data_IF_341431483910
#
_entry.id   IF_341431483910
#
_cell.length_a   1.000
_cell.length_b   1.000
_cell.length_c   1.000
_cell.angle_alpha   90.00
_cell.angle_beta   90.00
_cell.angle_gamma   90.00
#
_symmetry.space_group_name_H-M   'P 1'
#
loop_
_entity.id
_entity.type
_entity.pdbx_description
1 polymer ?
2 non-polymer ?
3 non-polymer ?
4 non-polymer ?
5 non-polymer ?
6 water ?
#
# COMPACT_ATOMS: atom_id res chain seq x y z
N UNK A 2 -5.03 -25.05 12.12
CA UNK A 2 -5.22 -24.69 10.71
C UNK A 2 -5.43 -23.18 10.53
N UNK A 3 -4.92 -22.65 9.42
CA UNK A 3 -5.05 -21.23 9.10
C UNK A 3 -6.52 -20.78 8.89
N UNK A 4 -6.90 -19.65 9.50
CA UNK A 4 -8.28 -19.18 9.40
C UNK A 4 -8.35 -17.76 8.85
N UNK A 5 -9.29 -17.56 7.91
CA UNK A 5 -9.50 -16.26 7.28
C UNK A 5 -10.88 -15.68 7.57
N UNK A 6 -10.90 -14.45 8.06
CA UNK A 6 -12.16 -13.76 8.37
C UNK A 6 -12.70 -12.94 7.19
N UNK A 7 -13.99 -13.11 6.90
CA UNK A 7 -14.71 -12.34 5.89
C UNK A 7 -14.57 -12.76 4.42
N UNK A 8 -14.68 -14.06 4.11
CA UNK A 8 -14.39 -14.51 2.73
C UNK A 8 -15.32 -13.93 1.67
N UNK A 9 -16.52 -13.49 2.06
CA UNK A 9 -17.47 -13.04 1.06
C UNK A 9 -17.21 -11.61 0.55
N UNK A 10 -16.28 -10.89 1.15
CA UNK A 10 -15.91 -9.54 0.65
C UNK A 10 -14.74 -9.66 -0.30
N UNK A 11 -14.45 -8.55 -0.96
CA UNK A 11 -13.50 -8.57 -2.06
C UNK A 11 -12.06 -8.63 -1.56
N UNK A 12 -11.74 -7.75 -0.64
CA UNK A 12 -10.38 -7.63 -0.15
C UNK A 12 -9.81 -8.95 0.40
N UNK A 13 -10.58 -9.70 1.24
CA UNK A 13 -10.02 -10.98 1.69
C UNK A 13 -9.74 -11.96 0.56
N UNK A 14 -10.41 -11.83 -0.58
CA UNK A 14 -10.17 -12.74 -1.70
C UNK A 14 -8.74 -12.63 -2.26
N UNK A 15 -8.03 -11.52 -2.00
CA UNK A 15 -6.61 -11.42 -2.37
C UNK A 15 -5.83 -12.50 -1.65
N UNK A 16 -6.18 -12.72 -0.37
CA UNK A 16 -5.55 -13.72 0.46
C UNK A 16 -6.04 -15.14 0.09
N UNK A 17 -7.34 -15.29 -0.18
CA UNK A 17 -7.88 -16.62 -0.48
C UNK A 17 -7.25 -17.18 -1.76
N UNK A 18 -7.13 -16.33 -2.78
CA UNK A 18 -6.63 -16.86 -4.04
C UNK A 18 -5.15 -17.22 -3.86
N UNK A 19 -4.42 -16.47 -3.04
CA UNK A 19 -3.00 -16.80 -2.80
C UNK A 19 -2.87 -18.15 -2.07
N UNK A 20 -3.71 -18.37 -1.06
CA UNK A 20 -3.76 -19.64 -0.32
C UNK A 20 -4.06 -20.82 -1.25
N UNK A 21 -5.06 -20.67 -2.10
CA UNK A 21 -5.40 -21.72 -3.04
C UNK A 21 -4.28 -21.93 -4.08
N UNK A 22 -3.66 -20.85 -4.61
CA UNK A 22 -2.53 -21.00 -5.55
C UNK A 22 -1.40 -21.85 -4.94
N UNK A 23 -1.08 -21.59 -3.67
CA UNK A 23 0.00 -22.27 -2.98
C UNK A 23 -0.40 -23.65 -2.43
N UNK A 24 -1.66 -24.04 -2.62
CA UNK A 24 -2.14 -25.30 -2.09
C UNK A 24 -2.14 -25.36 -0.56
N UNK A 25 -2.40 -24.23 0.10
CA UNK A 25 -2.44 -24.22 1.58
C UNK A 25 -3.86 -24.50 2.12
N UNK A 26 -3.94 -25.34 3.15
CA UNK A 26 -5.20 -25.63 3.84
C UNK A 26 -5.64 -24.43 4.68
N UNK A 27 -6.93 -24.11 4.65
CA UNK A 27 -7.47 -23.01 5.44
C UNK A 27 -8.94 -23.21 5.67
N UNK A 28 -9.49 -22.52 6.66
CA UNK A 28 -10.92 -22.44 6.86
C UNK A 28 -11.33 -20.95 6.81
N UNK A 29 -12.60 -20.66 6.55
CA UNK A 29 -13.01 -19.26 6.54
C UNK A 29 -14.13 -19.05 7.56
N UNK A 30 -14.21 -17.83 8.11
CA UNK A 30 -15.18 -17.49 9.13
C UNK A 30 -15.88 -16.20 8.70
N UNK A 31 -17.22 -16.24 8.57
CA UNK A 31 -17.96 -15.05 8.12
C UNK A 31 -17.93 -13.89 9.12
N UNK A 32 -18.11 -12.67 8.60
CA UNK A 32 -18.25 -11.49 9.44
C UNK A 32 -19.50 -10.74 8.99
N UNK A 33 -20.42 -10.56 9.92
CA UNK A 33 -21.71 -9.95 9.62
C UNK A 33 -21.64 -8.43 9.78
N UNK A 34 -21.44 -7.70 8.67
CA UNK A 34 -21.35 -6.24 8.74
C UNK A 34 -22.66 -5.62 9.17
N UNK A 35 -23.76 -6.22 8.72
CA UNK A 35 -25.08 -5.69 9.00
C UNK A 35 -25.36 -5.65 10.49
N UNK A 36 -24.87 -6.65 11.23
CA UNK A 36 -25.07 -6.64 12.68
C UNK A 36 -23.88 -5.95 13.38
N UNK A 37 -22.97 -5.37 12.62
CA UNK A 37 -21.87 -4.60 13.19
C UNK A 37 -20.78 -5.45 13.86
N UNK A 38 -20.74 -6.73 13.53
CA UNK A 38 -19.77 -7.67 14.10
C UNK A 38 -18.32 -7.16 14.00
N UNK A 39 -18.00 -6.51 12.88
CA UNK A 39 -16.65 -6.00 12.66
C UNK A 39 -16.33 -4.80 13.58
N UNK A 40 -17.34 -4.30 14.29
CA UNK A 40 -17.16 -3.15 15.17
C UNK A 40 -17.26 -3.56 16.64
N UNK A 41 -17.37 -4.87 16.88
CA UNK A 41 -17.48 -5.44 18.23
C UNK A 41 -16.10 -5.87 18.74
N UNK A 42 -15.91 -5.94 20.06
CA UNK A 42 -14.58 -6.21 20.62
C UNK A 42 -13.86 -7.48 20.16
N UNK A 43 -14.57 -8.59 19.99
CA UNK A 43 -13.92 -9.83 19.55
C UNK A 43 -13.20 -9.64 18.19
N UNK A 44 -13.89 -9.08 17.19
CA UNK A 44 -13.23 -8.93 15.91
C UNK A 44 -12.17 -7.82 15.99
N UNK A 45 -12.40 -6.79 16.80
CA UNK A 45 -11.43 -5.71 16.88
C UNK A 45 -10.11 -6.20 17.51
N UNK A 46 -10.20 -7.28 18.28
CA UNK A 46 -9.01 -7.86 18.86
C UNK A 46 -8.17 -8.55 17.78
N UNK A 47 -8.77 -8.88 16.66
CA UNK A 47 -8.02 -9.46 15.54
C UNK A 47 -7.50 -8.38 14.56
N UNK A 48 -8.40 -7.45 14.22
CA UNK A 48 -8.14 -6.38 13.26
C UNK A 48 -8.65 -5.07 13.88
N UNK A 49 -7.74 -4.26 14.45
CA UNK A 49 -8.13 -3.13 15.29
C UNK A 49 -8.74 -1.97 14.50
N UNK A 50 -8.63 -2.02 13.17
CA UNK A 50 -9.28 -1.05 12.30
C UNK A 50 -10.68 -1.47 11.92
N UNK A 51 -11.06 -2.69 12.30
CA UNK A 51 -12.38 -3.21 12.01
C UNK A 51 -12.71 -3.38 10.53
N UNK A 52 -11.73 -3.86 9.77
CA UNK A 52 -11.97 -4.21 8.38
C UNK A 52 -11.45 -5.63 8.14
N UNK A 53 -11.87 -6.20 7.03
CA UNK A 53 -11.47 -7.54 6.65
C UNK A 53 -10.41 -7.49 5.55
N UNK A 54 -9.55 -8.52 5.46
CA UNK A 54 -9.53 -9.79 6.22
C UNK A 54 -8.76 -9.70 7.53
N UNK A 55 -8.91 -10.74 8.36
CA UNK A 55 -7.98 -11.02 9.45
C UNK A 55 -7.65 -12.49 9.32
N UNK A 56 -6.38 -12.83 9.57
CA UNK A 56 -5.90 -14.20 9.44
C UNK A 56 -5.18 -14.65 10.70
N UNK A 57 -5.57 -15.82 11.21
CA UNK A 57 -4.90 -16.40 12.34
C UNK A 57 -4.35 -17.78 11.96
N UNK A 58 -3.05 -17.98 12.11
CA UNK A 58 -2.40 -19.22 11.71
C UNK A 58 -1.75 -19.80 12.95
N UNK A 59 -2.51 -20.62 13.68
CA UNK A 59 -2.09 -21.06 14.99
C UNK A 59 -1.97 -19.91 15.98
N UNK A 60 -0.76 -19.71 16.52
CA UNK A 60 -0.45 -18.64 17.47
C UNK A 60 -0.25 -17.26 16.81
N UNK A 61 -0.25 -17.23 15.48
CA UNK A 61 0.17 -16.05 14.70
C UNK A 61 -1.02 -15.31 14.06
N UNK A 62 -1.00 -13.99 14.18
CA UNK A 62 -2.11 -13.19 13.69
C UNK A 62 -1.57 -12.18 12.69
N UNK A 63 -2.25 -12.01 11.55
CA UNK A 63 -1.82 -11.02 10.56
C UNK A 63 -3.02 -10.48 9.78
N UNK A 64 -3.01 -9.19 9.53
CA UNK A 64 -4.05 -8.55 8.72
C UNK A 64 -3.45 -7.64 7.61
N UNK A 65 -4.31 -6.94 6.86
CA UNK A 65 -3.97 -6.25 5.57
C UNK A 65 -3.76 -7.32 4.53
N UNK A 66 -4.69 -7.35 3.58
CA UNK A 66 -4.79 -8.41 2.58
C UNK A 66 -3.47 -8.65 1.84
N UNK A 67 -2.75 -7.59 1.47
CA UNK A 67 -1.50 -7.79 0.71
C UNK A 67 -0.34 -8.24 1.60
N UNK A 68 -0.34 -7.83 2.88
CA UNK A 68 0.60 -8.39 3.84
C UNK A 68 0.35 -9.89 3.98
N UNK A 69 -0.91 -10.29 4.05
CA UNK A 69 -1.21 -11.71 4.16
C UNK A 69 -0.71 -12.47 2.94
N UNK A 70 -0.93 -11.90 1.76
CA UNK A 70 -0.43 -12.47 0.49
C UNK A 70 1.07 -12.75 0.58
N UNK A 71 1.83 -11.75 1.04
CA UNK A 71 3.30 -11.85 1.14
C UNK A 71 3.71 -12.90 2.17
N UNK A 72 3.01 -12.91 3.32
CA UNK A 72 3.30 -13.88 4.38
C UNK A 72 3.15 -15.31 3.85
N UNK A 73 2.02 -15.57 3.20
CA UNK A 73 1.73 -16.89 2.65
C UNK A 73 2.73 -17.31 1.55
N UNK A 74 3.00 -16.40 0.61
CA UNK A 74 3.92 -16.67 -0.49
C UNK A 74 5.36 -16.90 0.01
N UNK A 75 5.71 -16.28 1.14
CA UNK A 75 7.04 -16.48 1.69
C UNK A 75 7.09 -17.77 2.51
N UNK A 76 6.08 -17.97 3.36
CA UNK A 76 6.07 -19.13 4.24
C UNK A 76 5.98 -20.45 3.46
N UNK A 77 5.18 -20.43 2.40
CA UNK A 77 4.95 -21.63 1.62
C UNK A 77 5.61 -21.49 0.27
N UNK A 78 6.75 -20.82 0.27
CA UNK A 78 7.44 -20.44 -0.95
C UNK A 78 7.76 -21.62 -1.89
N UNK A 79 8.08 -22.76 -1.31
CA UNK A 79 8.62 -23.84 -2.13
C UNK A 79 7.55 -24.76 -2.74
N UNK A 80 6.29 -24.39 -2.58
CA UNK A 80 5.24 -25.16 -3.21
C UNK A 80 4.38 -24.28 -4.12
N UNK A 81 3.80 -24.90 -5.13
CA UNK A 81 3.03 -24.17 -6.12
C UNK A 81 3.91 -23.21 -6.90
N UNK A 82 3.27 -22.29 -7.64
CA UNK A 82 4.03 -21.29 -8.39
C UNK A 82 4.77 -20.36 -7.42
N UNK A 83 5.92 -19.83 -7.82
CA UNK A 83 6.56 -18.83 -6.98
C UNK A 83 6.00 -17.44 -7.31
N UNK A 84 5.11 -16.97 -6.44
CA UNK A 84 4.37 -15.74 -6.70
C UNK A 84 5.19 -14.50 -6.32
N UNK A 85 6.41 -14.76 -5.87
CA UNK A 85 7.38 -13.71 -5.54
C UNK A 85 8.51 -13.55 -6.57
N UNK A 86 8.53 -14.35 -7.63
CA UNK A 86 9.66 -14.29 -8.54
C UNK A 86 10.85 -15.01 -7.95
N UNK A 87 11.98 -15.04 -8.65
CA UNK A 87 13.12 -15.81 -8.17
C UNK A 87 14.17 -14.95 -7.44
N UNK A 88 14.45 -13.77 -7.97
CA UNK A 88 15.53 -12.92 -7.43
C UNK A 88 15.01 -11.74 -6.58
N UNK A 89 15.94 -11.02 -5.95
CA UNK A 89 15.62 -9.77 -5.24
C UNK A 89 15.00 -8.73 -6.19
N UNK A 90 15.55 -8.64 -7.40
CA UNK A 90 15.02 -7.74 -8.42
C UNK A 90 13.62 -8.13 -8.86
N UNK A 91 13.38 -9.42 -9.10
CA UNK A 91 12.01 -9.88 -9.37
C UNK A 91 11.06 -9.48 -8.26
N UNK A 92 11.48 -9.75 -7.03
CA UNK A 92 10.61 -9.45 -5.90
C UNK A 92 10.36 -7.95 -5.78
N UNK A 93 11.39 -7.17 -6.09
CA UNK A 93 11.25 -5.73 -6.16
C UNK A 93 10.15 -5.31 -7.14
N UNK A 94 10.10 -5.94 -8.32
CA UNK A 94 9.05 -5.62 -9.30
C UNK A 94 7.65 -6.04 -8.80
N UNK A 95 7.60 -7.16 -8.07
CA UNK A 95 6.34 -7.62 -7.48
C UNK A 95 5.87 -6.60 -6.45
N UNK A 96 6.78 -6.12 -5.63
CA UNK A 96 6.43 -5.18 -4.58
C UNK A 96 5.99 -3.85 -5.19
N UNK A 97 6.68 -3.45 -6.26
CA UNK A 97 6.36 -2.22 -6.95
C UNK A 97 4.90 -2.23 -7.43
N UNK A 98 4.51 -3.29 -8.13
CA UNK A 98 3.17 -3.33 -8.68
C UNK A 98 2.12 -3.67 -7.60
N UNK A 99 2.53 -4.35 -6.53
CA UNK A 99 1.66 -4.52 -5.37
C UNK A 99 1.32 -3.15 -4.78
N UNK A 100 2.30 -2.24 -4.75
CA UNK A 100 2.07 -0.91 -4.20
C UNK A 100 1.30 0.01 -5.16
N UNK A 101 1.50 -0.16 -6.47
CA UNK A 101 0.68 0.51 -7.44
C UNK A 101 -0.78 0.07 -7.24
N UNK A 102 -1.01 -1.22 -7.02
CA UNK A 102 -2.38 -1.68 -6.82
C UNK A 102 -2.97 -1.02 -5.58
N UNK A 103 -2.23 -1.06 -4.47
CA UNK A 103 -2.73 -0.49 -3.21
C UNK A 103 -2.97 1.02 -3.27
N UNK A 104 -2.08 1.77 -3.89
CA UNK A 104 -2.06 3.24 -3.74
C UNK A 104 -2.66 4.01 -4.92
N UNK A 105 -2.73 3.37 -6.08
CA UNK A 105 -3.03 4.08 -7.31
C UNK A 105 -4.20 3.45 -8.04
N UNK A 106 -4.14 2.12 -8.22
CA UNK A 106 -5.21 1.40 -8.90
C UNK A 106 -6.47 1.26 -8.04
N UNK A 107 -6.32 0.78 -6.81
CA UNK A 107 -7.47 0.45 -5.97
C UNK A 107 -8.34 1.65 -5.51
N UNK A 108 -7.71 2.78 -5.09
CA UNK A 108 -8.55 3.85 -4.49
C UNK A 108 -9.69 4.38 -5.39
N UNK A 109 -9.43 4.68 -6.68
CA UNK A 109 -10.60 5.08 -7.47
C UNK A 109 -11.56 3.90 -7.71
N UNK A 110 -11.03 2.70 -7.85
CA UNK A 110 -11.88 1.53 -8.05
C UNK A 110 -12.74 1.26 -6.79
N UNK A 111 -12.19 1.51 -5.60
CA UNK A 111 -12.96 1.36 -4.37
C UNK A 111 -14.13 2.37 -4.35
N UNK A 112 -13.88 3.59 -4.82
CA UNK A 112 -14.95 4.59 -4.95
C UNK A 112 -16.07 4.16 -5.88
N UNK A 113 -15.71 3.57 -7.02
CA UNK A 113 -16.72 3.08 -7.95
C UNK A 113 -17.51 1.95 -7.29
N UNK A 114 -16.82 1.13 -6.49
CA UNK A 114 -17.44 0.02 -5.79
C UNK A 114 -18.46 0.51 -4.76
N UNK A 115 -18.05 1.42 -3.89
CA UNK A 115 -18.91 1.92 -2.83
C UNK A 115 -20.17 2.58 -3.39
N UNK A 116 -19.99 3.48 -4.35
CA UNK A 116 -21.07 4.33 -4.82
C UNK A 116 -21.99 3.67 -5.82
N UNK A 117 -21.52 2.64 -6.51
CA UNK A 117 -22.36 2.00 -7.51
C UNK A 117 -22.96 0.73 -6.93
N UNK A 118 -22.15 -0.04 -6.21
CA UNK A 118 -22.62 -1.29 -5.62
C UNK A 118 -23.21 -1.18 -4.20
N UNK A 119 -22.67 -0.31 -3.35
CA UNK A 119 -23.21 -0.29 -1.98
C UNK A 119 -23.87 1.00 -1.51
N UNK A 120 -24.10 1.96 -2.42
CA UNK A 120 -24.76 3.18 -2.01
C UNK A 120 -26.11 2.80 -1.38
N UNK A 121 -26.86 1.96 -2.10
CA UNK A 121 -28.22 1.60 -1.69
C UNK A 121 -28.26 0.76 -0.45
N UNK A 122 -27.43 -0.28 -0.42
CA UNK A 122 -27.43 -1.23 0.68
C UNK A 122 -26.86 -0.62 1.96
N UNK A 123 -25.92 0.32 1.84
CA UNK A 123 -25.35 0.94 3.04
C UNK A 123 -26.11 2.21 3.45
N UNK A 124 -26.90 2.75 2.53
CA UNK A 124 -27.69 3.95 2.82
C UNK A 124 -26.96 5.28 2.63
N UNK A 125 -26.12 5.36 1.60
CA UNK A 125 -25.35 6.57 1.33
C UNK A 125 -25.86 7.11 -0.01
N UNK A 126 -25.92 8.45 -0.17
CA UNK A 126 -26.39 8.91 -1.48
C UNK A 126 -25.32 8.63 -2.52
N UNK A 127 -25.70 8.21 -3.72
CA UNK A 127 -24.69 7.92 -4.73
C UNK A 127 -24.09 9.26 -5.15
N UNK A 128 -22.77 9.36 -5.05
CA UNK A 128 -22.05 10.58 -5.36
C UNK A 128 -21.69 10.63 -6.85
N UNK A 129 -22.55 11.25 -7.67
CA UNK A 129 -22.39 11.12 -9.11
C UNK A 129 -21.13 11.79 -9.69
N UNK A 130 -20.69 12.92 -9.11
CA UNK A 130 -19.47 13.58 -9.57
C UNK A 130 -18.25 12.73 -9.21
N UNK A 131 -18.24 12.17 -8.01
CA UNK A 131 -17.15 11.29 -7.59
C UNK A 131 -17.07 10.05 -8.46
N UNK A 132 -18.22 9.58 -8.97
CA UNK A 132 -18.21 8.44 -9.87
C UNK A 132 -17.51 8.79 -11.18
N UNK A 133 -17.81 9.97 -11.72
CA UNK A 133 -17.18 10.40 -12.99
C UNK A 133 -15.67 10.63 -12.80
N UNK A 134 -15.29 11.24 -11.68
CA UNK A 134 -13.90 11.49 -11.40
C UNK A 134 -13.11 10.20 -11.18
N UNK A 135 -13.71 9.25 -10.47
CA UNK A 135 -13.03 8.01 -10.12
C UNK A 135 -12.75 7.19 -11.38
N UNK A 136 -13.72 7.19 -12.31
CA UNK A 136 -13.60 6.52 -13.58
C UNK A 136 -12.54 7.15 -14.48
N UNK A 137 -12.54 8.47 -14.59
CA UNK A 137 -11.50 9.16 -15.36
C UNK A 137 -10.12 8.80 -14.80
N UNK A 138 -10.00 8.82 -13.47
CA UNK A 138 -8.75 8.56 -12.80
C UNK A 138 -8.31 7.09 -13.05
N UNK A 139 -9.22 6.14 -12.85
CA UNK A 139 -8.92 4.74 -13.10
C UNK A 139 -8.53 4.48 -14.58
N UNK A 140 -9.18 5.20 -15.50
CA UNK A 140 -8.89 5.05 -16.92
C UNK A 140 -7.46 5.48 -17.26
N UNK A 141 -6.99 6.55 -16.63
CA UNK A 141 -5.61 6.98 -16.77
C UNK A 141 -4.64 5.92 -16.25
N UNK A 142 -4.97 5.34 -15.10
CA UNK A 142 -4.16 4.26 -14.54
C UNK A 142 -4.13 3.06 -15.50
N UNK A 143 -5.30 2.67 -16.02
CA UNK A 143 -5.39 1.58 -16.97
C UNK A 143 -4.63 1.87 -18.30
N UNK A 144 -4.49 3.14 -18.67
CA UNK A 144 -3.73 3.47 -19.89
C UNK A 144 -2.26 3.16 -19.70
N UNK A 145 -1.78 3.41 -18.49
CA UNK A 145 -0.40 3.09 -18.13
C UNK A 145 -0.18 1.58 -18.16
N UNK A 146 -1.14 0.84 -17.60
CA UNK A 146 -1.10 -0.62 -17.59
C UNK A 146 -1.03 -1.19 -19.01
N UNK A 147 -1.88 -0.63 -19.88
CA UNK A 147 -1.95 -1.04 -21.27
C UNK A 147 -0.58 -0.95 -21.95
N UNK A 148 0.09 0.19 -21.78
CA UNK A 148 1.43 0.36 -22.32
C UNK A 148 2.42 -0.66 -21.70
N UNK A 149 2.41 -0.78 -20.37
CA UNK A 149 3.32 -1.70 -19.70
C UNK A 149 3.11 -3.15 -20.15
N UNK A 150 1.86 -3.58 -20.21
CA UNK A 150 1.54 -4.98 -20.52
C UNK A 150 1.77 -5.35 -22.00
N UNK A 151 2.11 -4.38 -22.86
CA UNK A 151 2.48 -4.66 -24.24
C UNK A 151 3.92 -5.18 -24.34
N UNK A 152 4.73 -4.84 -23.33
CA UNK A 152 6.13 -5.24 -23.27
C UNK A 152 6.40 -6.24 -22.18
N UNK A 153 5.37 -6.56 -21.40
CA UNK A 153 5.52 -7.47 -20.28
C UNK A 153 4.23 -8.32 -20.16
N UNK A 154 4.40 -9.64 -20.05
CA UNK A 154 3.25 -10.56 -20.07
C UNK A 154 2.39 -10.41 -18.79
N UNK A 155 3.06 -10.28 -17.65
CA UNK A 155 2.40 -10.00 -16.36
C UNK A 155 3.02 -8.71 -15.84
N UNK A 156 2.44 -8.17 -14.76
CA UNK A 156 2.90 -6.87 -14.24
C UNK A 156 4.38 -6.84 -13.86
N UNK A 157 4.83 -7.88 -13.15
CA UNK A 157 6.21 -7.87 -12.63
C UNK A 157 7.20 -8.54 -13.57
N UNK A 158 6.75 -9.00 -14.74
CA UNK A 158 7.62 -9.67 -15.69
C UNK A 158 6.95 -10.81 -16.42
N UNK A 159 7.70 -11.88 -16.69
CA UNK A 159 7.17 -13.00 -17.50
C UNK A 159 6.47 -14.06 -16.63
N UNK A 160 6.38 -13.79 -15.33
CA UNK A 160 5.81 -14.73 -14.37
C UNK A 160 4.65 -14.06 -13.68
N UNK A 161 3.57 -14.81 -13.43
CA UNK A 161 2.45 -14.30 -12.65
C UNK A 161 2.88 -14.16 -11.18
N UNK A 162 2.35 -13.17 -10.48
CA UNK A 162 2.78 -12.93 -9.11
C UNK A 162 1.65 -12.37 -8.26
N UNK A 163 1.97 -12.10 -7.00
CA UNK A 163 1.03 -11.44 -6.09
C UNK A 163 0.45 -10.16 -6.67
N UNK A 164 1.28 -9.42 -7.40
CA UNK A 164 0.85 -8.13 -7.96
C UNK A 164 -0.29 -8.30 -8.93
N UNK A 165 -0.24 -9.35 -9.74
CA UNK A 165 -1.36 -9.65 -10.65
C UNK A 165 -2.60 -10.06 -9.84
N UNK A 166 -2.40 -11.03 -8.95
CA UNK A 166 -3.47 -11.61 -8.14
C UNK A 166 -4.20 -10.55 -7.32
N UNK A 167 -3.48 -9.51 -6.86
CA UNK A 167 -4.06 -8.45 -6.04
C UNK A 167 -5.16 -7.69 -6.80
N UNK A 168 -5.14 -7.75 -8.13
CA UNK A 168 -6.12 -7.03 -8.96
C UNK A 168 -7.41 -7.80 -9.17
N UNK A 169 -7.41 -9.08 -8.83
CA UNK A 169 -8.56 -9.92 -9.16
C UNK A 169 -9.89 -9.48 -8.50
N UNK A 170 -9.93 -9.29 -7.16
CA UNK A 170 -11.26 -9.15 -6.52
C UNK A 170 -12.07 -7.89 -6.93
N UNK A 171 -11.46 -6.70 -6.95
CA UNK A 171 -12.25 -5.52 -7.24
C UNK A 171 -12.40 -5.33 -8.75
N UNK A 172 -11.49 -5.87 -9.54
CA UNK A 172 -11.66 -5.83 -11.00
C UNK A 172 -12.79 -6.77 -11.43
N UNK A 173 -12.99 -7.86 -10.68
CA UNK A 173 -14.14 -8.71 -10.92
C UNK A 173 -15.43 -7.89 -10.78
N UNK A 174 -15.44 -6.97 -9.81
CA UNK A 174 -16.56 -6.06 -9.66
C UNK A 174 -16.70 -5.14 -10.86
N UNK A 175 -15.59 -4.50 -11.21
CA UNK A 175 -15.53 -3.55 -12.32
C UNK A 175 -16.12 -4.12 -13.62
N UNK A 176 -15.80 -5.37 -13.94
CA UNK A 176 -16.32 -5.95 -15.18
C UNK A 176 -17.70 -6.56 -14.98
N UNK A 177 -18.14 -6.61 -13.72
CA UNK A 177 -19.39 -7.26 -13.37
C UNK A 177 -20.46 -6.30 -12.89
N UNK A 178 -20.71 -6.31 -11.58
CA UNK A 178 -21.77 -5.51 -10.94
C UNK A 178 -21.59 -3.98 -11.11
N UNK A 179 -20.35 -3.50 -11.26
CA UNK A 179 -20.12 -2.07 -11.46
C UNK A 179 -20.54 -1.62 -12.87
N UNK A 180 -20.52 -2.56 -13.82
CA UNK A 180 -21.02 -2.32 -15.16
C UNK A 180 -20.10 -1.58 -16.10
N UNK A 181 -18.80 -1.64 -15.85
CA UNK A 181 -17.85 -0.92 -16.68
C UNK A 181 -16.77 -1.85 -17.23
N UNK A 182 -17.22 -2.98 -17.76
CA UNK A 182 -16.35 -3.98 -18.37
C UNK A 182 -15.57 -3.39 -19.54
N UNK A 183 -16.15 -2.39 -20.20
CA UNK A 183 -15.50 -1.78 -21.36
C UNK A 183 -14.13 -1.17 -21.00
N UNK A 184 -13.96 -0.75 -19.74
CA UNK A 184 -12.68 -0.19 -19.32
C UNK A 184 -11.54 -1.20 -19.47
N UNK A 185 -11.89 -2.48 -19.30
CA UNK A 185 -10.95 -3.57 -19.51
C UNK A 185 -10.95 -4.04 -20.96
N UNK A 186 -12.13 -4.30 -21.51
CA UNK A 186 -12.29 -4.87 -22.86
C UNK A 186 -11.69 -3.97 -23.95
N UNK A 187 -11.84 -2.65 -23.82
CA UNK A 187 -11.37 -1.67 -24.82
C UNK A 187 -9.85 -1.49 -24.86
N UNK A 188 -9.13 -2.13 -23.93
CA UNK A 188 -7.67 -2.05 -23.91
C UNK A 188 -7.06 -3.44 -24.16
N UNK A 189 -6.59 -3.64 -25.39
CA UNK A 189 -6.19 -4.95 -25.94
C UNK A 189 -5.27 -5.74 -25.00
N UNK A 190 -4.18 -5.15 -24.55
CA UNK A 190 -3.22 -5.86 -23.71
C UNK A 190 -3.71 -6.09 -22.28
N UNK A 191 -4.40 -5.09 -21.71
CA UNK A 191 -5.04 -5.22 -20.39
C UNK A 191 -6.09 -6.32 -20.44
N UNK A 192 -6.87 -6.32 -21.52
CA UNK A 192 -7.95 -7.27 -21.69
C UNK A 192 -7.48 -8.71 -21.76
N UNK A 193 -6.40 -8.95 -22.51
CA UNK A 193 -5.86 -10.30 -22.65
C UNK A 193 -5.22 -10.73 -21.31
N UNK A 194 -4.61 -9.78 -20.62
CA UNK A 194 -4.03 -10.05 -19.30
C UNK A 194 -5.12 -10.43 -18.31
N UNK A 195 -6.23 -9.71 -18.35
CA UNK A 195 -7.34 -10.01 -17.48
C UNK A 195 -7.90 -11.41 -17.80
N UNK A 196 -8.03 -11.72 -19.09
CA UNK A 196 -8.54 -13.03 -19.49
C UNK A 196 -7.67 -14.15 -18.92
N UNK A 197 -6.35 -13.90 -18.89
CA UNK A 197 -5.36 -14.85 -18.43
C UNK A 197 -5.46 -15.08 -16.93
N UNK A 198 -5.31 -14.03 -16.14
CA UNK A 198 -5.23 -14.22 -14.70
C UNK A 198 -6.59 -14.55 -14.11
N UNK A 199 -7.68 -14.05 -14.70
CA UNK A 199 -9.01 -14.29 -14.13
C UNK A 199 -9.61 -15.63 -14.54
N UNK A 200 -8.91 -16.39 -15.39
CA UNK A 200 -9.36 -17.74 -15.70
C UNK A 200 -8.47 -18.82 -15.04
N UNK A 201 -7.45 -18.41 -14.27
CA UNK A 201 -6.69 -19.37 -13.47
C UNK A 201 -7.64 -20.11 -12.49
N UNK A 202 -7.45 -21.44 -12.35
CA UNK A 202 -8.30 -22.28 -11.49
C UNK A 202 -8.41 -21.74 -10.04
N UNK A 203 -7.32 -21.21 -9.50
CA UNK A 203 -7.35 -20.75 -8.12
C UNK A 203 -8.34 -19.61 -7.98
N UNK A 204 -8.46 -18.78 -9.01
CA UNK A 204 -9.41 -17.66 -8.92
C UNK A 204 -10.83 -18.14 -9.16
N UNK A 205 -10.99 -19.04 -10.10
CA UNK A 205 -12.31 -19.59 -10.35
C UNK A 205 -12.84 -20.28 -9.09
N UNK A 206 -11.98 -21.01 -8.37
CA UNK A 206 -12.41 -21.71 -7.15
C UNK A 206 -12.80 -20.70 -6.06
N UNK A 207 -12.01 -19.64 -5.93
CA UNK A 207 -12.31 -18.58 -4.95
C UNK A 207 -13.71 -18.03 -5.20
N UNK A 208 -14.01 -17.76 -6.46
CA UNK A 208 -15.28 -17.14 -6.82
C UNK A 208 -16.46 -18.08 -6.63
N UNK A 209 -16.30 -19.37 -6.98
CA UNK A 209 -17.38 -20.35 -6.82
C UNK A 209 -17.71 -20.51 -5.35
N UNK A 210 -16.70 -20.41 -4.49
CA UNK A 210 -16.90 -20.70 -3.09
C UNK A 210 -17.35 -19.45 -2.34
N UNK A 211 -16.84 -18.29 -2.74
CA UNK A 211 -16.95 -17.13 -1.85
C UNK A 211 -17.61 -15.88 -2.42
N UNK A 212 -18.56 -16.06 -3.33
CA UNK A 212 -19.35 -14.98 -3.87
C UNK A 212 -20.80 -15.06 -3.39
N UNK B 2 26.42 5.05 -7.52
CA UNK B 2 25.83 4.59 -8.78
C UNK B 2 24.29 4.53 -8.66
N UNK B 3 23.80 4.00 -7.54
CA UNK B 3 22.35 4.02 -7.27
C UNK B 3 21.86 5.47 -7.17
N UNK B 4 20.81 5.79 -7.91
CA UNK B 4 20.32 7.18 -7.99
C UNK B 4 18.87 7.27 -7.58
N UNK B 5 18.56 8.27 -6.76
CA UNK B 5 17.21 8.50 -6.26
C UNK B 5 16.68 9.80 -6.85
N UNK B 6 15.49 9.76 -7.46
CA UNK B 6 14.89 10.96 -8.07
C UNK B 6 13.99 11.73 -7.12
N UNK B 7 14.24 13.03 -6.99
CA UNK B 7 13.38 13.95 -6.26
C UNK B 7 13.56 13.95 -4.75
N UNK B 8 14.82 14.03 -4.26
CA UNK B 8 15.09 13.89 -2.82
C UNK B 8 14.44 14.94 -1.91
N UNK B 9 14.10 16.12 -2.43
CA UNK B 9 13.63 17.19 -1.55
C UNK B 9 12.16 17.00 -1.18
N UNK B 10 11.47 16.05 -1.83
CA UNK B 10 10.08 15.78 -1.49
C UNK B 10 9.96 14.66 -0.47
N UNK B 11 8.75 14.46 0.05
CA UNK B 11 8.55 13.61 1.22
C UNK B 11 8.57 12.08 0.93
N UNK B 12 7.80 11.63 -0.05
CA UNK B 12 7.78 10.21 -0.37
C UNK B 12 9.19 9.66 -0.66
N UNK B 13 10.02 10.40 -1.43
CA UNK B 13 11.37 9.84 -1.66
C UNK B 13 12.19 9.69 -0.39
N UNK B 14 11.90 10.47 0.64
CA UNK B 14 12.64 10.35 1.89
C UNK B 14 12.47 8.98 2.59
N UNK B 15 11.40 8.26 2.25
CA UNK B 15 11.23 6.90 2.74
C UNK B 15 12.39 6.03 2.25
N UNK B 16 12.74 6.20 0.98
CA UNK B 16 13.82 5.46 0.36
C UNK B 16 15.19 5.94 0.89
N UNK B 17 15.36 7.25 1.06
CA UNK B 17 16.64 7.79 1.51
C UNK B 17 17.01 7.29 2.90
N UNK B 18 16.06 7.32 3.82
CA UNK B 18 16.36 6.99 5.19
C UNK B 18 16.69 5.49 5.27
N UNK B 19 16.05 4.68 4.45
CA UNK B 19 16.36 3.25 4.40
C UNK B 19 17.78 3.05 3.86
N UNK B 20 18.11 3.79 2.81
CA UNK B 20 19.46 3.75 2.23
C UNK B 20 20.53 4.15 3.23
N UNK B 21 20.27 5.24 3.96
CA UNK B 21 21.23 5.72 4.95
C UNK B 21 21.33 4.73 6.12
N UNK B 22 20.20 4.21 6.58
CA UNK B 22 20.18 3.17 7.64
C UNK B 22 21.07 1.97 7.26
N UNK B 23 20.96 1.56 6.00
CA UNK B 23 21.70 0.40 5.49
C UNK B 23 23.14 0.74 5.08
N UNK B 24 23.51 2.01 5.16
CA UNK B 24 24.85 2.42 4.77
C UNK B 24 25.16 2.23 3.30
N UNK B 25 24.16 2.43 2.45
CA UNK B 25 24.37 2.26 1.03
C UNK B 25 24.78 3.56 0.34
N UNK B 26 25.77 3.48 -0.54
CA UNK B 26 26.19 4.64 -1.32
C UNK B 26 25.15 4.95 -2.40
N UNK B 27 24.82 6.24 -2.55
CA UNK B 27 23.85 6.67 -3.55
C UNK B 27 24.01 8.15 -3.96
N UNK B 28 23.43 8.49 -5.11
CA UNK B 28 23.33 9.88 -5.53
C UNK B 28 21.86 10.24 -5.69
N UNK B 29 21.60 11.53 -5.72
CA UNK B 29 20.25 12.01 -5.91
C UNK B 29 20.17 12.88 -7.13
N UNK B 30 18.99 12.90 -7.74
CA UNK B 30 18.75 13.68 -8.94
C UNK B 30 17.49 14.54 -8.72
N UNK B 31 17.64 15.87 -8.81
CA UNK B 31 16.45 16.71 -8.54
C UNK B 31 15.40 16.59 -9.63
N UNK B 32 14.15 16.73 -9.23
CA UNK B 32 13.05 16.76 -10.17
C UNK B 32 12.18 17.98 -9.83
N UNK B 33 11.98 18.83 -10.81
CA UNK B 33 11.25 20.07 -10.59
C UNK B 33 9.75 19.86 -10.75
N UNK B 34 9.06 19.54 -9.66
CA UNK B 34 7.61 19.25 -9.68
C UNK B 34 6.79 20.48 -10.08
N UNK B 35 7.23 21.68 -9.67
CA UNK B 35 6.49 22.91 -9.92
C UNK B 35 6.35 23.21 -11.41
N UNK B 36 7.42 22.96 -12.16
CA UNK B 36 7.42 23.21 -13.60
C UNK B 36 7.00 21.97 -14.38
N UNK B 37 6.55 20.94 -13.68
CA UNK B 37 6.05 19.74 -14.33
C UNK B 37 7.05 18.76 -14.93
N UNK B 38 8.31 18.82 -14.48
CA UNK B 38 9.34 17.91 -14.97
C UNK B 38 8.90 16.45 -14.87
N UNK B 39 8.21 16.12 -13.77
CA UNK B 39 7.79 14.73 -13.52
C UNK B 39 6.65 14.26 -14.46
N UNK B 40 6.08 15.17 -15.24
CA UNK B 40 5.02 14.82 -16.19
C UNK B 40 5.50 14.88 -17.66
N UNK B 41 6.81 15.06 -17.85
CA UNK B 41 7.42 15.15 -19.18
C UNK B 41 8.06 13.80 -19.59
N UNK B 42 8.27 13.57 -20.90
CA UNK B 42 8.70 12.25 -21.39
C UNK B 42 9.96 11.67 -20.71
N UNK B 43 10.96 12.49 -20.39
CA UNK B 43 12.18 11.99 -19.72
C UNK B 43 11.89 11.31 -18.37
N UNK B 44 11.13 11.96 -17.50
CA UNK B 44 10.87 11.34 -16.20
C UNK B 44 9.84 10.19 -16.31
N UNK B 45 8.89 10.28 -17.25
CA UNK B 45 7.85 9.25 -17.41
C UNK B 45 8.38 7.88 -17.88
N UNK B 46 9.54 7.87 -18.53
CA UNK B 46 10.17 6.61 -18.88
C UNK B 46 10.67 5.90 -17.64
N UNK B 47 10.93 6.66 -16.57
CA UNK B 47 11.35 6.06 -15.30
C UNK B 47 10.15 5.70 -14.42
N UNK B 48 9.19 6.63 -14.33
CA UNK B 48 8.02 6.45 -13.48
C UNK B 48 6.79 6.79 -14.30
N UNK B 49 6.11 5.76 -14.83
CA UNK B 49 5.05 6.01 -15.80
C UNK B 49 3.80 6.65 -15.20
N UNK B 50 3.70 6.68 -13.88
CA UNK B 50 2.59 7.38 -13.23
C UNK B 50 2.98 8.84 -12.94
N UNK B 51 4.21 9.21 -13.28
CA UNK B 51 4.64 10.61 -13.11
C UNK B 51 4.66 11.11 -11.67
N UNK B 52 5.17 10.30 -10.74
CA UNK B 52 5.40 10.76 -9.38
C UNK B 52 6.82 10.40 -8.91
N UNK B 53 7.28 11.05 -7.85
CA UNK B 53 8.56 10.68 -7.28
C UNK B 53 8.31 9.94 -5.96
N UNK B 54 9.21 9.00 -5.59
CA UNK B 54 10.49 8.69 -6.23
C UNK B 54 10.50 7.68 -7.38
N UNK B 55 11.63 7.66 -8.05
CA UNK B 55 12.04 6.55 -8.91
C UNK B 55 13.48 6.28 -8.57
N UNK B 56 13.87 5.02 -8.67
CA UNK B 56 15.24 4.66 -8.38
C UNK B 56 15.84 3.91 -9.56
N UNK B 57 17.05 4.32 -9.94
CA UNK B 57 17.82 3.58 -10.94
C UNK B 57 19.09 3.03 -10.32
N UNK B 58 19.23 1.71 -10.41
CA UNK B 58 20.35 0.99 -9.82
C UNK B 58 21.06 0.12 -10.85
N UNK B 59 22.05 0.68 -11.54
CA UNK B 59 22.69 0.00 -12.65
C UNK B 59 21.69 -0.29 -13.76
N UNK B 60 21.54 -1.57 -14.10
CA UNK B 60 20.57 -1.97 -15.11
C UNK B 60 19.13 -1.94 -14.59
N UNK B 61 18.97 -1.76 -13.29
CA UNK B 61 17.70 -2.00 -12.64
C UNK B 61 16.96 -0.71 -12.29
N UNK B 62 15.65 -0.71 -12.53
CA UNK B 62 14.79 0.46 -12.28
C UNK B 62 13.67 0.02 -11.33
N UNK B 63 13.30 0.86 -10.37
CA UNK B 63 12.18 0.55 -9.50
C UNK B 63 11.56 1.85 -8.96
N UNK B 64 10.23 1.88 -8.85
CA UNK B 64 9.53 3.02 -8.25
C UNK B 64 8.51 2.53 -7.19
N UNK B 65 7.75 3.47 -6.63
CA UNK B 65 6.92 3.30 -5.41
C UNK B 65 7.81 3.24 -4.17
N UNK B 66 7.74 4.30 -3.37
CA UNK B 66 8.64 4.52 -2.23
C UNK B 66 8.80 3.32 -1.30
N UNK B 67 7.69 2.63 -0.96
CA UNK B 67 7.76 1.51 -0.02
C UNK B 67 8.31 0.23 -0.67
N UNK B 68 8.05 0.08 -1.97
CA UNK B 68 8.70 -0.98 -2.74
C UNK B 68 10.20 -0.74 -2.74
N UNK B 69 10.61 0.51 -2.92
CA UNK B 69 12.04 0.84 -2.90
C UNK B 69 12.62 0.48 -1.53
N UNK B 70 11.89 0.80 -0.46
CA UNK B 70 12.32 0.42 0.89
C UNK B 70 12.57 -1.09 1.00
N UNK B 71 11.60 -1.86 0.52
CA UNK B 71 11.66 -3.32 0.64
C UNK B 71 12.80 -3.88 -0.15
N UNK B 72 12.98 -3.35 -1.37
CA UNK B 72 14.05 -3.73 -2.24
C UNK B 72 15.44 -3.46 -1.66
N UNK B 73 15.64 -2.24 -1.15
CA UNK B 73 16.91 -1.88 -0.53
C UNK B 73 17.18 -2.74 0.70
N UNK B 74 16.16 -2.92 1.54
CA UNK B 74 16.33 -3.68 2.77
C UNK B 74 16.62 -5.16 2.47
N UNK B 75 16.10 -5.67 1.36
CA UNK B 75 16.34 -7.05 1.03
C UNK B 75 17.70 -7.24 0.35
N UNK B 76 18.02 -6.37 -0.60
CA UNK B 76 19.28 -6.48 -1.32
C UNK B 76 20.48 -6.34 -0.36
N UNK B 77 20.34 -5.48 0.64
CA UNK B 77 21.41 -5.24 1.59
C UNK B 77 21.06 -5.78 2.97
N UNK B 78 20.32 -6.89 2.98
CA UNK B 78 19.77 -7.43 4.21
C UNK B 78 20.84 -7.69 5.26
N UNK B 79 22.02 -8.11 4.81
CA UNK B 79 23.02 -8.63 5.75
C UNK B 79 23.91 -7.55 6.31
N UNK B 80 23.63 -6.29 6.00
CA UNK B 80 24.37 -5.21 6.63
C UNK B 80 23.41 -4.23 7.30
N UNK B 81 23.90 -3.50 8.30
CA UNK B 81 23.08 -2.59 9.09
C UNK B 81 22.01 -3.33 9.87
N UNK B 82 21.05 -2.60 10.45
CA UNK B 82 19.97 -3.25 11.21
C UNK B 82 19.09 -4.07 10.27
N UNK B 83 18.48 -5.17 10.70
CA UNK B 83 17.56 -5.83 9.77
C UNK B 83 16.18 -5.25 9.93
N UNK B 84 15.82 -4.44 8.94
CA UNK B 84 14.61 -3.64 8.94
C UNK B 84 13.42 -4.46 8.45
N UNK B 85 13.68 -5.72 8.10
CA UNK B 85 12.64 -6.66 7.67
C UNK B 85 12.32 -7.69 8.76
N UNK B 86 13.03 -7.62 9.89
CA UNK B 86 12.93 -8.63 10.95
C UNK B 86 13.73 -9.87 10.64
N UNK B 87 13.68 -10.86 11.52
CA UNK B 87 14.53 -12.05 11.36
C UNK B 87 13.79 -13.19 10.67
N UNK B 88 12.57 -13.45 11.11
CA UNK B 88 11.78 -14.58 10.63
C UNK B 88 10.68 -14.19 9.64
N UNK B 89 10.04 -15.20 9.07
CA UNK B 89 8.90 -15.00 8.20
C UNK B 89 7.74 -14.31 8.97
N UNK B 90 7.54 -14.70 10.22
CA UNK B 90 6.51 -14.11 11.05
C UNK B 90 6.81 -12.65 11.35
N UNK B 91 8.06 -12.34 11.71
CA UNK B 91 8.47 -10.94 11.87
C UNK B 91 8.24 -10.13 10.61
N UNK B 92 8.65 -10.68 9.46
CA UNK B 92 8.50 -9.96 8.20
C UNK B 92 7.00 -9.74 7.89
N UNK B 93 6.18 -10.70 8.28
CA UNK B 93 4.74 -10.56 8.15
C UNK B 93 4.25 -9.31 8.87
N UNK B 94 4.71 -9.09 10.10
CA UNK B 94 4.28 -7.92 10.87
C UNK B 94 4.79 -6.61 10.23
N UNK B 95 5.98 -6.66 9.66
CA UNK B 95 6.55 -5.46 9.02
C UNK B 95 5.67 -5.10 7.82
N UNK B 96 5.30 -6.11 7.03
CA UNK B 96 4.51 -5.90 5.83
C UNK B 96 3.12 -5.37 6.18
N UNK B 97 2.57 -5.88 7.29
CA UNK B 97 1.26 -5.47 7.80
C UNK B 97 1.21 -3.98 8.11
N UNK B 98 2.20 -3.51 8.87
CA UNK B 98 2.22 -2.12 9.27
C UNK B 98 2.72 -1.20 8.13
N UNK B 99 3.55 -1.72 7.23
CA UNK B 99 3.86 -0.98 6.02
C UNK B 99 2.59 -0.73 5.19
N UNK B 100 1.72 -1.72 5.12
CA UNK B 100 0.47 -1.61 4.36
C UNK B 100 -0.56 -0.74 5.08
N UNK B 101 -0.55 -0.77 6.42
CA UNK B 101 -1.36 0.16 7.19
C UNK B 101 -0.89 1.58 6.89
N UNK B 102 0.43 1.81 6.84
CA UNK B 102 0.90 3.15 6.52
C UNK B 102 0.43 3.53 5.11
N UNK B 103 0.61 2.64 4.13
CA UNK B 103 0.25 2.98 2.76
C UNK B 103 -1.25 3.26 2.58
N UNK B 104 -2.10 2.46 3.21
CA UNK B 104 -3.52 2.45 2.88
C UNK B 104 -4.40 3.19 3.87
N UNK B 105 -3.91 3.40 5.09
CA UNK B 105 -4.76 3.89 6.19
C UNK B 105 -4.21 5.15 6.86
N UNK B 106 -2.93 5.13 7.16
CA UNK B 106 -2.27 6.26 7.79
C UNK B 106 -2.04 7.37 6.78
N UNK B 107 -1.43 7.03 5.66
CA UNK B 107 -0.98 8.04 4.73
C UNK B 107 -2.10 8.80 4.01
N UNK B 108 -3.20 8.12 3.56
CA UNK B 108 -4.13 8.93 2.74
C UNK B 108 -4.70 10.19 3.44
N UNK B 109 -5.21 10.09 4.70
CA UNK B 109 -5.68 11.34 5.28
C UNK B 109 -4.54 12.34 5.57
N UNK B 110 -3.37 11.82 5.94
CA UNK B 110 -2.23 12.70 6.21
C UNK B 110 -1.77 13.44 4.92
N UNK B 111 -1.84 12.76 3.78
CA UNK B 111 -1.54 13.38 2.49
C UNK B 111 -2.57 14.48 2.18
N UNK B 112 -3.85 14.23 2.46
CA UNK B 112 -4.86 15.26 2.28
C UNK B 112 -4.54 16.48 3.13
N UNK B 113 -4.12 16.26 4.38
CA UNK B 113 -3.74 17.42 5.19
C UNK B 113 -2.49 18.13 4.61
N UNK B 114 -1.56 17.35 4.09
CA UNK B 114 -0.34 17.91 3.53
C UNK B 114 -0.67 18.80 2.35
N UNK B 115 -1.42 18.26 1.40
CA UNK B 115 -1.76 18.97 0.17
C UNK B 115 -2.55 20.23 0.47
N UNK B 116 -3.58 20.11 1.28
CA UNK B 116 -4.54 21.19 1.44
C UNK B 116 -4.04 22.27 2.39
N UNK B 117 -3.08 21.96 3.25
CA UNK B 117 -2.58 22.99 4.15
C UNK B 117 -1.23 23.53 3.69
N UNK B 118 -0.32 22.65 3.29
CA UNK B 118 1.01 23.08 2.90
C UNK B 118 1.02 23.54 1.46
N UNK B 119 0.21 22.89 0.62
CA UNK B 119 0.19 23.19 -0.82
C UNK B 119 -1.18 23.66 -1.29
N UNK B 120 -1.84 24.44 -0.44
CA UNK B 120 -3.19 24.94 -0.69
C UNK B 120 -3.35 25.50 -2.11
N UNK B 121 -2.37 26.26 -2.59
CA UNK B 121 -2.42 26.84 -3.93
C UNK B 121 -2.52 25.77 -5.02
N UNK B 122 -1.84 24.65 -4.82
CA UNK B 122 -1.91 23.57 -5.80
C UNK B 122 -3.29 22.91 -5.81
N UNK B 123 -4.01 22.92 -4.68
CA UNK B 123 -5.34 22.31 -4.63
C UNK B 123 -6.43 23.27 -5.05
N UNK B 124 -6.14 24.57 -5.12
CA UNK B 124 -7.13 25.53 -5.55
C UNK B 124 -8.04 26.08 -4.47
N UNK B 125 -8.65 27.24 -4.76
CA UNK B 125 -9.47 27.97 -3.82
C UNK B 125 -10.91 28.10 -4.31
N UNK B 126 -11.87 28.16 -3.38
CA UNK B 126 -11.70 28.18 -1.91
C UNK B 126 -11.19 26.85 -1.33
N UNK B 127 -10.48 26.98 -0.22
CA UNK B 127 -9.84 25.88 0.46
C UNK B 127 -10.92 24.89 0.90
N UNK B 128 -10.68 23.60 0.69
CA UNK B 128 -11.70 22.60 1.03
C UNK B 128 -11.67 22.29 2.54
N UNK B 129 -12.33 23.12 3.33
CA UNK B 129 -12.21 23.05 4.79
C UNK B 129 -12.89 21.78 5.35
N UNK B 130 -13.94 21.32 4.69
CA UNK B 130 -14.63 20.12 5.11
C UNK B 130 -13.72 18.89 4.94
N UNK B 131 -13.04 18.78 3.81
CA UNK B 131 -12.13 17.65 3.60
C UNK B 131 -10.95 17.69 4.59
N UNK B 132 -10.52 18.90 4.95
CA UNK B 132 -9.45 19.07 5.93
C UNK B 132 -9.91 18.60 7.31
N UNK B 133 -11.13 18.97 7.69
CA UNK B 133 -11.65 18.53 8.98
C UNK B 133 -11.85 17.02 8.96
N UNK B 134 -12.32 16.47 7.85
CA UNK B 134 -12.54 15.03 7.76
C UNK B 134 -11.24 14.23 7.84
N UNK B 135 -10.21 14.76 7.21
CA UNK B 135 -8.90 14.10 7.15
C UNK B 135 -8.25 14.07 8.52
N UNK B 136 -8.42 15.15 9.29
CA UNK B 136 -7.89 15.19 10.64
C UNK B 136 -8.62 14.19 11.55
N UNK B 137 -9.95 14.17 11.47
CA UNK B 137 -10.70 13.18 12.25
C UNK B 137 -10.25 11.75 11.91
N UNK B 138 -10.08 11.48 10.63
CA UNK B 138 -9.72 10.15 10.19
C UNK B 138 -8.34 9.75 10.72
N UNK B 139 -7.36 10.64 10.56
CA UNK B 139 -6.00 10.41 11.05
C UNK B 139 -5.96 10.23 12.58
N UNK B 140 -6.80 11.00 13.29
CA UNK B 140 -6.88 10.89 14.73
C UNK B 140 -7.40 9.50 15.13
N UNK B 141 -8.35 8.97 14.38
CA UNK B 141 -8.83 7.62 14.66
C UNK B 141 -7.71 6.60 14.50
N UNK B 142 -6.94 6.76 13.43
CA UNK B 142 -5.81 5.87 13.13
C UNK B 142 -4.78 5.97 14.26
N UNK B 143 -4.49 7.20 14.67
CA UNK B 143 -3.58 7.47 15.77
C UNK B 143 -4.05 6.87 17.10
N UNK B 144 -5.36 6.76 17.30
CA UNK B 144 -5.87 6.13 18.53
C UNK B 144 -5.54 4.64 18.56
N UNK B 145 -5.63 3.99 17.40
CA UNK B 145 -5.30 2.59 17.30
C UNK B 145 -3.81 2.40 17.58
N UNK B 146 -2.99 3.29 17.00
CA UNK B 146 -1.54 3.29 17.20
C UNK B 146 -1.17 3.42 18.68
N UNK B 147 -1.79 4.37 19.36
CA UNK B 147 -1.55 4.60 20.78
C UNK B 147 -1.78 3.32 21.59
N UNK B 148 -2.90 2.65 21.34
CA UNK B 148 -3.19 1.36 21.99
C UNK B 148 -2.16 0.31 21.63
N UNK B 149 -1.89 0.18 20.34
CA UNK B 149 -0.92 -0.81 19.88
C UNK B 149 0.46 -0.54 20.48
N UNK B 150 0.88 0.74 20.46
CA UNK B 150 2.23 1.07 20.90
C UNK B 150 2.41 1.03 22.42
N UNK B 151 1.33 0.83 23.17
CA UNK B 151 1.41 0.63 24.61
C UNK B 151 1.86 -0.80 24.91
N UNK B 152 1.67 -1.68 23.93
CA UNK B 152 1.96 -3.11 24.07
C UNK B 152 3.16 -3.57 23.22
N UNK B 153 3.70 -2.67 22.40
CA UNK B 153 4.78 -2.96 21.45
C UNK B 153 5.69 -1.75 21.28
N UNK B 154 7.00 -1.95 21.37
CA UNK B 154 7.93 -0.81 21.36
C UNK B 154 7.93 -0.07 20.00
N UNK B 155 7.94 -0.86 18.93
CA UNK B 155 7.81 -0.38 17.57
C UNK B 155 6.57 -1.04 16.97
N UNK B 156 6.16 -0.62 15.77
CA UNK B 156 4.94 -1.16 15.16
C UNK B 156 4.97 -2.70 15.00
N UNK B 157 6.06 -3.26 14.47
CA UNK B 157 6.10 -4.70 14.14
C UNK B 157 6.61 -5.60 15.27
N UNK B 158 6.98 -5.02 16.39
CA UNK B 158 7.50 -5.80 17.51
C UNK B 158 8.57 -5.01 18.23
N UNK B 159 9.60 -5.73 18.73
CA UNK B 159 10.61 -5.11 19.59
C UNK B 159 11.78 -4.49 18.81
N UNK B 160 11.68 -4.54 17.49
CA UNK B 160 12.76 -4.10 16.62
C UNK B 160 12.22 -3.00 15.72
N UNK B 161 13.05 -1.99 15.42
CA UNK B 161 12.66 -0.97 14.46
C UNK B 161 12.66 -1.57 13.03
N UNK B 162 11.75 -1.10 12.16
CA UNK B 162 11.63 -1.67 10.82
C UNK B 162 11.16 -0.68 9.76
N UNK B 163 11.03 -1.17 8.53
CA UNK B 163 10.54 -0.33 7.44
C UNK B 163 9.21 0.33 7.80
N UNK B 164 8.35 -0.39 8.52
CA UNK B 164 7.03 0.14 8.85
C UNK B 164 7.15 1.42 9.66
N UNK B 165 8.08 1.45 10.62
CA UNK B 165 8.29 2.66 11.42
C UNK B 165 8.83 3.79 10.54
N UNK B 166 9.88 3.49 9.79
CA UNK B 166 10.54 4.49 8.97
C UNK B 166 9.63 5.12 7.94
N UNK B 167 8.69 4.33 7.40
CA UNK B 167 7.78 4.83 6.37
C UNK B 167 6.97 6.02 6.84
N UNK B 168 6.84 6.17 8.16
CA UNK B 168 6.04 7.22 8.80
C UNK B 168 6.83 8.53 8.96
N UNK B 169 8.14 8.48 8.77
CA UNK B 169 8.96 9.64 9.09
C UNK B 169 8.64 10.89 8.28
N UNK B 170 8.62 10.80 6.92
CA UNK B 170 8.59 12.03 6.12
C UNK B 170 7.33 12.90 6.29
N UNK B 171 6.14 12.31 6.24
CA UNK B 171 4.91 13.11 6.33
C UNK B 171 4.52 13.42 7.78
N UNK B 172 4.93 12.57 8.72
CA UNK B 172 4.64 12.87 10.11
C UNK B 172 5.53 14.05 10.52
N UNK B 173 6.70 14.15 9.91
CA UNK B 173 7.57 15.30 10.11
C UNK B 173 6.82 16.57 9.67
N UNK B 174 6.06 16.50 8.57
CA UNK B 174 5.23 17.64 8.16
C UNK B 174 4.17 17.90 9.21
N UNK B 175 3.49 16.83 9.61
CA UNK B 175 2.39 16.96 10.58
C UNK B 175 2.79 17.74 11.84
N UNK B 176 3.97 17.46 12.40
CA UNK B 176 4.35 18.08 13.67
C UNK B 176 4.99 19.44 13.47
N UNK B 177 5.29 19.74 12.20
CA UNK B 177 5.95 20.98 11.83
C UNK B 177 5.06 21.90 11.01
N UNK B 178 5.31 21.96 9.69
CA UNK B 178 4.62 22.86 8.76
C UNK B 178 3.09 22.69 8.70
N UNK B 179 2.57 21.50 8.93
CA UNK B 179 1.13 21.31 8.90
C UNK B 179 0.54 21.96 10.13
N UNK B 180 1.34 22.02 11.19
CA UNK B 180 0.96 22.73 12.38
C UNK B 180 0.00 21.98 13.29
N UNK B 181 0.05 20.66 13.25
CA UNK B 181 -0.82 19.85 14.09
C UNK B 181 -0.02 18.84 14.95
N UNK B 182 1.05 19.34 15.57
CA UNK B 182 1.91 18.54 16.44
C UNK B 182 1.19 17.87 17.62
N UNK B 183 0.13 18.48 18.11
CA UNK B 183 -0.63 17.94 19.26
C UNK B 183 -1.19 16.54 18.96
N UNK B 184 -1.43 16.23 17.68
CA UNK B 184 -1.94 14.90 17.33
C UNK B 184 -0.97 13.79 17.74
N UNK B 185 0.32 14.10 17.72
CA UNK B 185 1.35 13.19 18.21
C UNK B 185 1.58 13.40 19.70
N UNK B 186 1.76 14.66 20.10
CA UNK B 186 2.12 14.99 21.48
C UNK B 186 1.09 14.54 22.49
N UNK B 187 -0.19 14.63 22.13
CA UNK B 187 -1.28 14.32 23.06
C UNK B 187 -1.47 12.82 23.27
N UNK B 188 -0.72 12.01 22.52
CA UNK B 188 -0.81 10.56 22.66
C UNK B 188 0.52 10.03 23.20
N UNK B 189 0.51 9.65 24.47
CA UNK B 189 1.71 9.29 25.22
C UNK B 189 2.64 8.33 24.49
N UNK B 190 2.13 7.17 24.09
CA UNK B 190 2.98 6.15 23.49
C UNK B 190 3.36 6.51 22.08
N UNK B 191 2.42 7.09 21.33
CA UNK B 191 2.74 7.56 20.00
C UNK B 191 3.85 8.61 20.10
N UNK B 192 3.70 9.55 21.04
CA UNK B 192 4.65 10.63 21.18
C UNK B 192 6.06 10.12 21.52
N UNK B 193 6.15 9.13 22.41
CA UNK B 193 7.46 8.58 22.76
C UNK B 193 8.06 7.79 21.59
N UNK B 194 7.19 7.11 20.84
CA UNK B 194 7.61 6.36 19.67
C UNK B 194 8.17 7.30 18.61
N UNK B 195 7.45 8.40 18.39
CA UNK B 195 7.90 9.40 17.43
C UNK B 195 9.24 10.02 17.86
N UNK B 196 9.37 10.31 19.16
CA UNK B 196 10.60 10.87 19.69
C UNK B 196 11.78 9.95 19.37
N UNK B 197 11.51 8.65 19.43
CA UNK B 197 12.53 7.63 19.18
C UNK B 197 12.96 7.53 17.70
N UNK B 198 12.02 7.31 16.79
CA UNK B 198 12.41 7.02 15.42
C UNK B 198 12.90 8.25 14.69
N UNK B 199 12.37 9.42 15.06
CA UNK B 199 12.75 10.65 14.38
C UNK B 199 14.03 11.25 14.95
N UNK B 200 14.61 10.64 15.98
CA UNK B 200 15.91 11.10 16.49
C UNK B 200 17.02 10.14 16.08
N UNK B 201 16.68 9.10 15.32
CA UNK B 201 17.69 8.23 14.70
C UNK B 201 18.63 9.05 13.81
N UNK B 202 19.93 8.71 13.85
CA UNK B 202 20.93 9.43 13.05
C UNK B 202 20.59 9.43 11.55
N UNK B 203 20.08 8.33 11.02
CA UNK B 203 19.74 8.29 9.60
C UNK B 203 18.62 9.28 9.26
N UNK B 204 17.70 9.50 10.18
CA UNK B 204 16.63 10.41 9.86
C UNK B 204 17.16 11.84 9.99
N UNK B 205 18.00 12.07 11.00
CA UNK B 205 18.57 13.39 11.18
C UNK B 205 19.38 13.78 9.93
N UNK B 206 20.13 12.81 9.40
CA UNK B 206 20.94 13.03 8.21
C UNK B 206 20.07 13.30 6.97
N UNK B 207 18.99 12.52 6.84
CA UNK B 207 18.09 12.68 5.71
C UNK B 207 17.57 14.11 5.65
N UNK B 208 17.18 14.62 6.81
CA UNK B 208 16.58 15.93 6.92
C UNK B 208 17.64 17.03 6.69
N UNK B 209 18.85 16.83 7.22
CA UNK B 209 19.94 17.80 7.06
C UNK B 209 20.36 17.99 5.62
N UNK B 210 20.29 16.91 4.85
CA UNK B 210 20.80 16.95 3.48
C UNK B 210 19.76 17.33 2.43
N UNK B 211 18.50 16.98 2.68
CA UNK B 211 17.51 16.96 1.63
C UNK B 211 16.21 17.70 1.91
N UNK B 212 16.27 18.84 2.58
CA UNK B 212 15.03 19.54 2.84
C UNK B 212 14.79 20.78 1.97
N UNK B 213 15.29 21.94 2.37
CA UNK B 213 15.01 23.22 1.69
C UNK B 213 13.53 23.44 1.37
X LIG C 1 1.84 -10.52 -24.96
X LIG C 1 1.04 -9.45 -25.47
X LIG C 1 2.82 -10.04 -23.88
X LIG C 1 2.92 -8.63 -23.86
X LIG C 1 4.21 -10.63 -24.10
X LIG C 1 5.14 -9.56 -24.11
X LIG D 1 -18.08 -12.92 5.10
X LIG E 1 2.57 5.91 -4.21
X LIG E 1 3.67 6.75 -4.58
X LIG E 1 4.89 6.44 -3.72
X LIG E 1 4.82 6.23 -2.47
X LIG E 1 6.04 6.40 -4.25
X LIG E 1 3.26 8.21 -4.43
X LIG E 1 4.43 9.11 -4.76
X LIG E 1 4.00 10.57 -4.76
X LIG E 1 2.82 10.88 -4.78
X LIG E 1 5.02 11.58 -4.76
X LIG E 1 4.67 12.96 -4.77
X LIG E 1 4.62 13.45 -6.20
X LIG E 1 5.42 13.06 -7.04
X LIG E 1 5.65 13.79 -3.95
X LIG E 1 5.67 13.40 -2.20
X LIG E 1 3.63 14.40 -6.58
X LIG E 1 3.59 14.90 -7.92
X LIG E 1 2.23 14.70 -8.54
X LIG E 1 1.50 13.72 -8.17
X LIG E 1 1.85 15.50 -9.44
X LIG F 1 -0.50 15.09 -4.73
X LIG F 1 1.06 14.81 -4.82
X LIG F 1 1.91 16.09 -4.71
X LIG F 1 1.95 16.91 -5.63
X LIG F 1 -1.44 16.70 -6.80
X LIG F 1 -0.39 17.39 -6.87
X LIG F 1 -2.55 17.03 -7.27
X LIG F 1 -1.04 14.24 -7.11
X LIG F 1 -1.40 15.25 -6.09
X LIG F 1 2.69 16.28 -3.50
X LIG F 1 3.61 17.47 -3.10
X LIG F 1 5.08 17.02 -2.78
X LIG F 1 5.08 16.42 -0.99
X LIG F 1 6.63 16.80 -0.42
X LIG F 1 3.46 18.73 -4.14
X LIG F 1 2.33 19.21 -4.36
X LIG F 1 4.51 19.31 -4.77
X LIG F 1 4.15 20.44 -5.65
X LIG F 1 5.26 21.52 -5.79
X LIG F 1 6.00 21.80 -4.81
X LIG F 1 5.36 22.05 -6.92
X LIG G 1 14.24 17.31 -5.75
#
# INVERSE_FOLDING_TARGET
MVLKVYGPHFASPKRALVTLIEKGVAFETIPVDLMKGEHKQPAYLALQPFGTVPAVVDGDYKIFESRAVMRYVAEKYRSQGPDLLGKTVEDRGQVEQWLDVEATTYHPPLLNLTLHIMFASVMGFPSDEKLIKESEEKLAGVLDVYEAHLSKSKYLAGDFVSLADLAHLPFTDYLVGPIGKAYMIKDRKHVSAWWDDISSRPAWKETVAKYSFPA
MVLKVYGPHFASPKRALVTLIEKGVAFETIPVDLMKGEHKQPAYLALQPFGTVPAVVDGDYKIFESRAVMRYVAEKYRSQGPDLLGKTVEDRGQVEQWLDVEATTYHPPLLNLTLHIMFASVMGFPSDEKLIKESEEKLAGVLDVYEAHLSKSKYLAGDFVSLADLAHLPFTDYLVGPIGKAYMIKDRKHVSAWWDDISSRPAWKETVAKYSFPA
GOL C1 O1 C2 O2 C3 O3
BR BR
GSH N1 CA1 C1 O11 O12 CB1 CG1 CD1 OE1 N2 CA2 C2 O2 CB2 SG2 N3 CA3 C3 O31 O32
GS8 CB1 CG1 CD1 OE1 C1 O11 O12 N1 CA1 N2 CA2 CB2 SG2 O13 C2 O2 N3 CA3 C3 O32 O31
BR BR
#
